data_IF_717178684340
#
_entry.id   IF_717178684340
#
_cell.length_a   1.000
_cell.length_b   1.000
_cell.length_c   1.000
_cell.angle_alpha   90.00
_cell.angle_beta   90.00
_cell.angle_gamma   90.00
#
_symmetry.space_group_name_H-M   'P 1'
#
loop_
_entity.id
_entity.type
_entity.pdbx_description
1 polymer ?
#
# COMPACT_ATOMS: atom_id res chain seq x y z
N UNK A 1 -7.60 17.15 -32.76
CA UNK A 1 -7.39 15.94 -33.21
C UNK A 1 -6.87 14.75 -31.99
N UNK A 2 -7.57 13.80 -32.43
CA UNK A 2 -7.26 12.59 -30.93
C UNK A 2 -5.44 12.33 -31.26
N UNK A 3 -4.56 12.43 -30.38
CA UNK A 3 -3.41 12.00 -30.29
C UNK A 3 -3.81 10.54 -29.83
N UNK A 4 -3.79 9.36 -30.55
CA UNK A 4 -3.55 7.61 -30.40
C UNK A 4 -2.45 7.73 -29.20
N UNK A 5 -3.21 6.59 -28.09
CA UNK A 5 -2.13 7.01 -27.01
C UNK A 5 -0.84 5.92 -27.40
N UNK A 6 0.50 6.08 -27.35
CA UNK A 6 1.57 5.47 -27.43
C UNK A 6 1.58 4.01 -26.56
N UNK A 7 2.10 3.37 -27.27
CA UNK A 7 2.30 1.74 -26.32
C UNK A 7 3.49 1.57 -25.03
N UNK A 8 2.78 1.37 -24.16
CA UNK A 8 3.77 1.15 -22.86
C UNK A 8 5.22 0.42 -23.29
N UNK A 9 5.31 -0.44 -23.80
CA UNK A 9 6.78 -0.56 -24.42
C UNK A 9 7.54 0.10 -24.82
N UNK A 10 6.81 0.90 -25.81
CA UNK A 10 7.69 2.67 -26.56
C UNK A 10 8.01 3.49 -25.63
N UNK A 11 7.45 3.66 -24.36
CA UNK A 11 7.72 4.44 -23.36
C UNK A 11 8.96 3.77 -22.54
N UNK A 12 8.57 2.82 -22.00
CA UNK A 12 9.70 1.96 -21.63
C UNK A 12 11.14 1.99 -22.43
N UNK A 13 11.66 2.02 -23.04
CA UNK A 13 12.42 1.99 -24.44
C UNK A 13 12.99 3.22 -24.44
N UNK A 14 12.19 4.67 -24.25
CA UNK A 14 12.55 5.92 -24.21
C UNK A 14 13.17 6.36 -23.27
N UNK A 15 12.44 5.89 -21.87
CA UNK A 15 13.19 5.99 -20.56
C UNK A 15 14.13 5.14 -20.24
N UNK A 16 14.79 4.19 -21.00
CA UNK A 16 15.84 3.49 -20.84
C UNK A 16 17.08 4.34 -21.48
N UNK A 17 16.74 5.47 -22.01
CA UNK A 17 17.84 5.64 -23.75
C UNK A 17 17.81 7.56 -23.19
N UNK A 18 17.33 7.63 -22.23
CA UNK A 18 17.62 9.29 -22.12
C UNK A 18 18.58 9.94 -21.18
N UNK A 19 19.55 10.34 -21.65
CA UNK A 19 20.84 10.36 -20.90
C UNK A 19 20.17 11.77 -20.03
N UNK A 20 19.23 12.24 -19.79
CA UNK A 20 18.61 13.57 -19.16
C UNK A 20 17.10 13.27 -19.44
N UNK A 21 15.95 13.34 -18.31
CA UNK A 21 14.97 12.84 -17.54
C UNK A 21 14.12 14.50 -18.55
N UNK A 22 14.83 15.40 -18.44
CA UNK A 22 14.15 16.81 -19.30
C UNK A 22 14.23 16.95 -20.56
N UNK A 23 14.44 15.93 -21.48
CA UNK A 23 14.22 16.09 -23.08
C UNK A 23 13.26 15.23 -23.51
N UNK A 24 12.43 14.52 -22.26
CA UNK A 24 11.20 13.77 -22.67
C UNK A 24 9.92 14.44 -22.68
N UNK A 25 10.07 15.29 -23.71
CA UNK A 25 9.04 16.41 -24.29
C UNK A 25 7.21 15.56 -24.20
N UNK A 26 7.38 14.53 -24.10
CA UNK A 26 6.09 13.28 -23.93
C UNK A 26 6.18 12.47 -22.98
N UNK A 27 6.89 12.88 -21.67
CA UNK A 27 6.45 12.34 -20.24
C UNK A 27 5.32 13.47 -19.91
N UNK A 28 4.44 13.44 -20.77
CA UNK A 28 3.50 14.71 -20.33
C UNK A 28 2.27 14.16 -19.16
N UNK A 29 3.13 13.83 -17.62
CA UNK A 29 2.02 13.23 -16.72
C UNK A 29 0.99 14.69 -16.58
N UNK A 30 0.12 14.68 -17.87
CA UNK A 30 -0.82 15.47 -17.68
C UNK A 30 -1.89 15.12 -16.79
N UNK A 31 -1.77 15.68 -15.35
CA UNK A 31 -2.12 15.43 -14.20
C UNK A 31 -2.21 14.25 -13.85
N UNK A 32 -1.79 14.24 -12.49
CA UNK A 32 -1.79 12.59 -11.58
C UNK A 32 -3.05 12.34 -11.32
N UNK A 33 -4.40 13.35 -11.77
CA UNK A 33 -5.58 13.50 -11.23
C UNK A 33 -6.54 12.43 -12.48
N UNK A 34 -5.62 12.96 -13.87
CA UNK A 34 -6.17 12.40 -15.27
C UNK A 34 -6.42 10.84 -15.24
N UNK A 35 -5.33 9.96 -14.69
CA UNK A 35 -5.45 8.57 -13.85
C UNK A 35 -5.63 7.90 -13.21
N UNK A 36 -6.15 8.88 -11.87
CA UNK A 36 -7.05 8.57 -10.89
C UNK A 36 -8.69 8.50 -11.30
N UNK A 37 -9.08 7.76 -11.34
CA UNK A 37 -10.92 7.81 -11.34
C UNK A 37 -11.16 7.56 -10.33
N UNK A 38 -12.07 7.64 -9.32
CA UNK A 38 -13.25 7.32 -8.24
C UNK A 38 -13.05 6.35 -7.72
N UNK A 39 -13.19 5.12 -8.65
CA UNK A 39 -13.13 3.80 -8.01
C UNK A 39 -11.38 3.33 -7.53
N UNK A 40 -10.38 3.98 -7.96
CA UNK A 40 -9.22 4.13 -7.89
C UNK A 40 -8.57 5.18 -6.61
N UNK A 41 -9.32 6.47 -6.90
CA UNK A 41 -9.16 7.32 -5.57
C UNK A 41 -9.60 6.61 -4.23
N UNK A 42 -11.10 5.58 -4.56
CA UNK A 42 -11.65 5.11 -3.14
C UNK A 42 -10.38 3.66 -2.90
N UNK A 43 -10.10 3.07 -3.61
CA UNK A 43 -9.20 2.03 -3.04
C UNK A 43 -7.62 2.72 -2.53
N UNK A 44 -6.98 3.70 -2.94
CA UNK A 44 -6.26 4.63 -2.52
C UNK A 44 -6.58 4.98 -1.29
N UNK A 45 -7.48 5.73 -1.01
CA UNK A 45 -8.07 6.00 0.30
C UNK A 45 -7.60 4.54 1.40
N UNK A 46 -8.29 3.71 0.76
CA UNK A 46 -8.68 2.71 1.65
C UNK A 46 -7.24 1.84 1.74
N UNK A 47 -5.96 1.86 1.26
CA UNK A 47 -4.98 1.41 1.50
C UNK A 47 -4.09 2.36 2.12
N UNK A 48 -4.22 3.76 2.40
CA UNK A 48 -3.73 4.89 2.94
C UNK A 48 -4.59 4.33 4.61
N UNK A 49 -5.57 4.64 4.74
CA UNK A 49 -6.73 4.73 5.94
C UNK A 49 -5.66 3.03 6.52
N UNK A 50 -5.58 2.13 6.02
CA UNK A 50 -5.06 0.77 6.50
C UNK A 50 -3.83 1.13 6.99
N UNK A 51 -2.52 1.74 6.01
CA UNK A 51 -1.66 1.89 6.47
C UNK A 51 -1.30 2.83 7.87
N UNK A 52 -2.41 3.73 7.60
CA UNK A 52 -2.20 4.71 9.26
C UNK A 52 -3.00 3.83 10.49
N UNK A 53 -3.85 2.97 9.82
CA UNK A 53 -4.49 2.37 11.62
C UNK A 53 -3.30 1.35 11.78
N UNK A 54 -2.71 0.37 10.66
CA UNK A 54 -1.72 -0.59 11.35
C UNK A 54 -0.38 0.08 12.08
N UNK A 55 -0.25 1.13 11.58
CA UNK A 55 0.80 2.03 12.23
C UNK A 55 0.77 2.19 13.91
N UNK A 56 -0.38 3.15 13.85
CA UNK A 56 -0.82 3.66 15.10
C UNK A 56 -0.87 1.98 16.19
N UNK A 57 -1.65 0.98 15.45
CA UNK A 57 -1.41 -0.15 16.48
C UNK A 57 -0.37 -0.93 16.85
N UNK A 58 1.05 -0.92 15.65
CA UNK A 58 2.18 -0.85 16.22
C UNK A 58 3.16 0.01 16.66
N UNK A 59 2.77 1.08 16.74
CA UNK A 59 3.69 2.12 17.41
C UNK A 59 2.89 1.62 18.88
N UNK A 60 1.73 1.98 19.06
CA UNK A 60 1.04 1.87 20.10
C UNK A 60 1.00 0.33 21.11
N UNK A 61 1.62 -0.73 20.40
CA UNK A 61 1.65 -2.08 20.76
C UNK A 61 -0.11 -2.70 21.48
N UNK A 62 -0.72 -1.87 20.77
CA UNK A 62 -2.45 -2.14 21.62
C UNK A 62 -3.02 -2.42 20.31
N UNK A 63 -4.19 -2.74 20.51
CA UNK A 63 -5.69 -2.93 19.94
C UNK A 63 -6.48 -2.12 20.98
N UNK A 64 -6.88 -1.34 20.20
CA UNK A 64 -8.40 -0.96 21.64
C UNK A 64 -9.62 -0.55 21.57
N UNK A 65 -9.85 -1.66 20.20
CA UNK A 65 -11.02 -1.74 19.79
C UNK A 65 -11.40 -2.91 19.08
N UNK A 66 -12.40 -3.39 18.53
CA UNK A 66 -12.86 -4.39 17.42
C UNK A 66 -12.89 -3.77 16.15
N UNK A 67 -12.77 -2.55 15.78
CA UNK A 67 -12.22 -2.25 14.47
C UNK A 67 -10.90 -2.06 13.90
N UNK A 68 -9.77 -1.96 15.25
CA UNK A 68 -8.65 -2.31 15.12
C UNK A 68 -8.20 -3.47 14.69
N UNK A 69 -8.97 -4.45 15.82
CA UNK A 69 -8.49 -5.63 16.08
C UNK A 69 -8.81 -6.72 14.14
N UNK A 70 -10.19 -6.00 13.77
CA UNK A 70 -10.70 -6.49 12.37
C UNK A 70 -9.49 -6.29 11.24
N UNK A 71 -8.91 -4.59 11.77
CA UNK A 71 -7.91 -4.12 11.07
C UNK A 71 -6.60 -4.41 10.74
N UNK A 72 -6.11 -5.27 12.17
CA UNK A 72 -4.86 -5.90 12.17
C UNK A 72 -5.06 -7.36 11.50
N UNK A 73 -5.97 -8.02 11.50
CA UNK A 73 -6.30 -9.28 11.16
C UNK A 73 -6.31 -9.47 9.55
N UNK A 74 -7.24 -8.06 8.58
CA UNK A 74 -6.96 -8.10 7.10
C UNK A 74 -5.44 -7.53 6.81
N UNK A 75 -4.84 -7.22 7.72
CA UNK A 75 -3.76 -6.70 7.34
C UNK A 75 -2.64 -8.41 7.34
N UNK A 76 -2.85 -8.77 8.50
CA UNK A 76 -1.94 -9.90 8.94
C UNK A 76 -2.32 -11.19 7.60
N UNK A 77 -3.65 -11.03 7.16
CA UNK A 77 -4.16 -11.85 6.14
C UNK A 77 -3.05 -11.38 4.71
N UNK A 78 -2.68 -9.99 4.39
CA UNK A 78 -2.27 -9.12 3.04
C UNK A 78 -0.87 -9.90 3.48
N UNK A 79 -0.16 -10.10 4.06
CA UNK A 79 1.41 -10.25 4.64
C UNK A 79 1.58 -12.10 5.28
N UNK A 80 0.83 -12.49 5.17
CA UNK A 80 0.62 -14.12 5.85
C UNK A 80 1.85 -14.86 5.02
N UNK A 81 2.16 -14.58 3.53
CA UNK A 81 3.40 -15.31 3.06
C UNK A 81 4.66 -14.51 3.45
N UNK A 82 4.92 -13.48 3.91
CA UNK A 82 5.92 -12.94 3.78
C UNK A 82 7.14 -13.66 4.59
N UNK A 83 8.15 -13.45 4.37
CA UNK A 83 9.42 -14.31 4.53
C UNK A 83 10.05 -13.81 5.59
N UNK A 84 10.22 -14.72 7.20
CA UNK A 84 10.71 -14.41 7.86
C UNK A 84 12.05 -13.54 8.01
N UNK A 85 12.32 -12.86 8.94
CA UNK A 85 13.59 -11.49 9.23
C UNK A 85 13.50 -11.06 8.12
N UNK A 86 12.16 -10.69 7.31
CA UNK A 86 12.00 -9.56 5.86
C UNK A 86 11.56 -8.50 7.44
N UNK A 87 11.33 -7.40 7.03
CA UNK A 87 10.13 -5.58 7.10
C UNK A 87 9.12 -6.18 7.44
N UNK A 88 8.11 -7.51 6.45
CA UNK A 88 7.11 -7.06 6.32
C UNK A 88 7.18 -8.74 7.31
N UNK A 89 8.20 -9.99 7.49
CA UNK A 89 7.82 -10.95 8.55
C UNK A 89 7.69 -10.59 9.60
N UNK A 90 8.45 -9.55 10.27
CA UNK A 90 8.69 -8.60 11.50
C UNK A 90 7.66 -7.91 11.33
N UNK A 91 6.66 -7.47 10.65
CA UNK A 91 5.31 -6.77 10.94
C UNK A 91 4.75 -7.95 11.07
N UNK A 92 4.12 -8.75 10.22
CA UNK A 92 3.48 -10.04 11.12
C UNK A 92 3.72 -10.93 12.30
N UNK A 93 4.75 -11.02 12.22
CA UNK A 93 5.07 -11.39 13.46
C UNK A 93 4.71 -10.49 15.03
N UNK A 94 5.09 -9.34 14.62
CA UNK A 94 4.70 -8.23 15.74
C UNK A 94 2.68 -7.92 15.84
N UNK A 95 2.35 -7.99 14.70
CA UNK A 95 0.82 -8.29 14.27
C UNK A 95 0.15 -8.88 14.94
N UNK A 96 1.02 -10.38 14.72
CA UNK A 96 0.48 -11.47 15.54
C UNK A 96 0.11 -11.78 17.34
N UNK A 97 1.69 -11.41 17.65
CA UNK A 97 1.69 -11.14 19.31
C UNK A 97 0.90 -10.07 19.15
N UNK A 98 0.29 -8.84 19.37
CA UNK A 98 -0.20 -7.67 19.39
C UNK A 98 -1.96 -8.24 19.72
N UNK A 99 -2.36 -8.82 18.07
CA UNK A 99 -3.84 -9.77 18.04
C UNK A 99 -3.98 -10.80 19.29
N UNK A 100 -3.40 -11.69 19.69
CA UNK A 100 -3.27 -12.67 20.18
C UNK A 100 -3.62 -11.89 21.66
N UNK A 101 -2.76 -11.04 22.31
CA UNK A 101 -2.67 -10.36 23.42
C UNK A 101 -4.20 -9.79 23.86
N UNK A 102 -4.55 -9.27 22.97
CA UNK A 102 -6.19 -8.44 22.86
C UNK A 102 -7.12 -9.71 22.99
N UNK A 103 -7.24 -10.76 21.66
CA UNK A 103 -7.90 -11.83 22.38
C UNK A 103 -7.68 -12.49 23.69
N UNK A 104 -6.81 -12.69 23.83
CA UNK A 104 -6.54 -13.57 25.38
C UNK A 104 -7.21 -12.77 26.45
N UNK A 105 -6.88 -10.97 26.46
CA UNK A 105 -7.54 -10.29 27.44
C UNK A 105 -9.25 -10.15 27.28
N UNK A 106 -9.70 -10.18 25.85
CA UNK A 106 -11.00 -9.53 25.98
C UNK A 106 -11.74 -10.74 25.31
N UNK A 107 -11.56 -11.79 24.50
CA UNK A 107 -12.21 -12.56 24.25
C UNK A 107 -12.02 -14.40 24.25
N UNK A 108 -10.80 -14.42 25.24
CA UNK A 108 -10.87 -15.79 25.70
C UNK A 108 -11.84 -16.07 27.42
#
# INVERSE_FOLDING_TARGET
MSKKPISMNALNIKIANAQDLSTCEGLLFDNIFDVVDEDKAICLKESSDMCIGIREILTTCQISNSAKHQLALKRIEQIWNAEPNTELGNELDELVRIVCSYEEQFLS
#
